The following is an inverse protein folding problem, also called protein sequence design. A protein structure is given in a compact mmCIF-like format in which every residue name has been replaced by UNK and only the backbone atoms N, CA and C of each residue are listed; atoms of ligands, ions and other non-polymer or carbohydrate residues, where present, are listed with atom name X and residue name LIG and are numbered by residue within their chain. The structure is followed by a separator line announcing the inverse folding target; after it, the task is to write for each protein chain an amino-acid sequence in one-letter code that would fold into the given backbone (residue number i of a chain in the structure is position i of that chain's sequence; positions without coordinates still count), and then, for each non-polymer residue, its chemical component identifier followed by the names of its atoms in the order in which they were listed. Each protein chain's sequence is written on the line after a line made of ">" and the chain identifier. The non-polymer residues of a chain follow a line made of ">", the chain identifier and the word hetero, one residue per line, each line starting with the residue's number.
data_IF_532543779459
#
_entry.id   IF_532543779459
#
_cell.length_a   1.000
_cell.length_b   1.000
_cell.length_c   1.000
_cell.angle_alpha   90.00
_cell.angle_beta   90.00
_cell.angle_gamma   90.00
#
_symmetry.space_group_name_H-M   'P 1'
#
loop_
_entity.id
_entity.type
_entity.pdbx_description
1 polymer ?
#
# COMPACT_ATOMS: atom_id res chain seq x y z
N UNK A 1 -0.46 1.57 10.14
CA UNK A 1 -1.31 1.94 9.48
C UNK A 1 -3.20 2.08 9.82
N UNK A 2 -3.66 2.59 9.22
CA UNK A 2 -5.70 2.42 9.52
C UNK A 2 -6.04 1.71 8.22
N UNK A 3 -6.75 0.46 8.47
CA UNK A 3 -7.23 0.17 7.71
C UNK A 3 -8.90 0.31 7.78
N UNK A 4 -9.56 0.66 6.59
CA UNK A 4 -10.58 1.83 6.15
C UNK A 4 -12.19 0.34 6.03
N UNK A 5 -11.63 -0.59 4.90
CA UNK A 5 -12.40 -1.63 4.20
C UNK A 5 -11.93 -2.60 3.53
N UNK A 6 -12.48 -3.68 3.16
CA UNK A 6 -11.94 -5.30 2.41
C UNK A 6 -12.69 -5.08 1.56
N UNK A 7 -12.20 -5.26 0.22
CA UNK A 7 -13.17 -5.70 -0.96
C UNK A 7 -12.66 -7.04 -1.71
N UNK A 8 -13.69 -7.49 -2.28
CA UNK A 8 -13.60 -9.22 -2.68
C UNK A 8 -12.90 -8.66 -4.23
N UNK A 9 -13.05 -7.62 -4.94
CA UNK A 9 -12.64 -7.27 -6.07
C UNK A 9 -11.62 -6.08 -6.03
N UNK A 10 -10.41 -6.43 -6.88
CA UNK A 10 -9.22 -4.71 -6.56
C UNK A 10 -9.98 -3.71 -7.50
N UNK A 11 -10.90 -3.57 -8.30
CA UNK A 11 -11.20 -2.62 -8.80
C UNK A 11 -12.34 -1.85 -7.67
N UNK A 12 -12.30 -2.11 -6.94
CA UNK A 12 -13.83 -1.61 -5.69
C UNK A 12 -12.85 -0.81 -5.02
N UNK A 13 -11.57 -1.78 -4.52
CA UNK A 13 -10.80 -1.29 -3.40
C UNK A 13 -9.89 0.32 -3.96
N UNK A 14 -9.20 -0.22 -5.48
CA UNK A 14 -8.84 1.17 -6.26
C UNK A 14 -10.03 2.43 -6.07
N UNK A 15 -10.99 2.37 -6.09
CA UNK A 15 -11.92 3.13 -6.48
C UNK A 15 -12.11 4.35 -4.89
N UNK A 16 -11.97 3.58 -4.26
CA UNK A 16 -12.03 3.77 -2.65
C UNK A 16 -10.81 4.50 -2.35
N UNK A 17 -9.72 3.75 -2.33
CA UNK A 17 -8.36 4.45 -2.43
C UNK A 17 -7.84 5.50 -3.10
N UNK A 18 -8.69 5.43 -4.36
CA UNK A 18 -8.35 6.88 -5.67
C UNK A 18 -9.39 8.09 -4.79
N UNK A 19 -10.30 8.05 -4.83
CA UNK A 19 -10.69 8.99 -4.27
C UNK A 19 -10.26 9.69 -2.49
N UNK A 20 -10.13 8.83 -1.66
CA UNK A 20 -9.45 8.89 -0.48
C UNK A 20 -7.98 9.69 -1.09
N UNK A 21 -7.35 9.12 -1.98
CA UNK A 21 -6.10 10.03 -2.61
C UNK A 21 -6.50 11.13 -3.06
N UNK A 22 -7.75 11.32 -4.08
CA UNK A 22 -8.39 13.03 -4.14
C UNK A 22 -8.75 13.89 -3.36
N UNK A 23 -9.08 13.33 -2.52
CA UNK A 23 -8.83 14.30 -1.10
C UNK A 23 -7.75 14.66 0.20
N UNK A 24 -6.40 14.09 -0.47
CA UNK A 24 -5.45 13.68 -0.06
C UNK A 24 -4.73 12.92 1.00
N UNK A 25 -5.57 11.93 1.76
CA UNK A 25 -5.18 10.91 2.04
C UNK A 25 -3.61 10.40 1.47
N UNK A 26 -2.89 9.27 2.10
CA UNK A 26 -2.24 8.28 1.74
C UNK A 26 -2.78 7.34 1.71
N UNK A 27 -3.58 7.11 0.50
CA UNK A 27 -4.53 5.88 1.03
C UNK A 27 -3.74 4.38 -0.19
N UNK A 28 -3.53 3.62 -0.32
CA UNK A 28 -3.36 2.30 -0.98
C UNK A 28 -3.85 1.25 -0.92
N UNK A 29 -3.89 0.05 -1.38
CA UNK A 29 -4.51 -1.30 -1.76
C UNK A 29 -3.30 -2.28 -1.31
N UNK A 30 -4.13 -3.56 -0.23
CA UNK A 30 -2.86 -4.27 0.18
C UNK A 30 -3.68 -5.38 -0.02
N UNK A 31 -3.05 -6.60 -0.46
CA UNK A 31 -3.95 -7.77 -0.74
C UNK A 31 -3.61 -8.83 0.52
N UNK A 32 -4.65 -9.12 1.17
CA UNK A 32 -4.24 -10.14 2.21
C UNK A 32 -5.18 -11.07 2.34
N UNK A 33 -5.06 -12.67 2.24
CA UNK A 33 -5.51 -13.76 2.24
C UNK A 33 -6.13 -14.19 3.71
N UNK A 34 -7.33 -14.26 3.68
CA UNK A 34 -8.44 -14.26 5.08
C UNK A 34 -8.59 -15.80 5.26
N UNK A 35 -7.92 -16.55 6.13
CA UNK A 35 -8.59 -18.04 6.37
C UNK A 35 -9.61 -18.38 6.22
N UNK A 36 -10.07 -19.55 5.61
CA UNK A 36 -11.70 -19.99 4.78
C UNK A 36 -12.70 -18.82 4.33
N UNK A 37 -11.88 -17.99 3.67
CA UNK A 37 -12.53 -16.60 3.10
C UNK A 37 -12.01 -15.81 1.88
N UNK A 38 -10.64 -16.33 1.84
CA UNK A 38 -9.62 -16.09 0.69
C UNK A 38 -9.08 -14.88 0.55
N UNK A 39 -8.93 -14.10 -0.50
CA UNK A 39 -8.13 -13.37 -1.09
C UNK A 39 -9.06 -12.13 -0.89
N UNK A 40 -8.67 -11.38 -0.23
CA UNK A 40 -9.24 -9.56 0.47
C UNK A 40 -8.23 -8.04 -0.52
N UNK A 41 -8.85 -7.30 -1.01
CA UNK A 41 -7.86 -6.23 -0.70
C UNK A 41 -8.31 -4.89 0.27
N UNK A 42 -7.41 -4.89 0.96
CA UNK A 42 -7.47 -3.76 1.90
C UNK A 42 -7.27 -2.60 1.38
N UNK A 43 -8.12 -1.65 2.25
CA UNK A 43 -8.09 -0.10 1.97
C UNK A 43 -7.70 0.28 3.18
N UNK A 44 -6.52 0.91 2.81
CA UNK A 44 -5.38 1.21 3.80
C UNK A 44 -4.85 2.81 3.83
N UNK A 45 -4.62 3.15 4.46
CA UNK A 45 -4.39 4.87 4.94
C UNK A 45 -2.96 4.78 5.77
N UNK A 46 -2.13 5.88 5.36
CA UNK A 46 -0.61 5.82 6.23
C UNK A 46 0.48 5.65 5.94
N UNK A 47 1.27 5.80 6.26
CA UNK A 47 2.72 4.97 7.21
C UNK A 47 2.95 5.71 8.14
N UNK A 48 2.69 5.06 9.47
CA UNK A 48 2.93 5.84 10.84
C UNK A 48 3.79 5.40 11.53
N UNK A 49 4.16 6.41 12.15
CA UNK A 49 5.64 5.31 12.97
C UNK A 49 5.31 4.45 14.42
N UNK A 50 4.49 5.75 14.43
CA UNK A 50 3.46 5.30 16.13
C UNK A 50 2.32 4.77 15.69
N UNK A 51 1.79 3.87 16.90
CA UNK A 51 0.41 3.67 17.19
C UNK A 51 -0.77 4.56 17.25
N UNK A 52 -0.14 5.85 18.27
CA UNK A 52 -0.48 6.85 18.41
C UNK A 52 -1.30 8.07 17.08
N UNK A 53 0.13 7.94 16.26
CA UNK A 53 -0.19 9.14 14.77
C UNK A 53 -1.52 8.25 14.11
N UNK A 54 -1.25 6.33 13.99
CA UNK A 54 -2.24 5.77 13.33
C UNK A 54 -3.61 6.01 14.02
N UNK A 55 -3.72 6.40 14.95
CA UNK A 55 -5.40 6.71 16.12
C UNK A 55 -5.50 7.61 15.99
N UNK A 56 -4.56 9.01 15.78
CA UNK A 56 -5.37 10.00 15.60
C UNK A 56 -5.78 10.15 13.87
N UNK A 57 -5.11 9.89 13.00
CA UNK A 57 -5.04 9.65 12.15
C UNK A 57 -6.98 9.07 12.14
N UNK A 58 -6.76 7.58 12.71
CA UNK A 58 -8.19 6.63 12.67
C UNK A 58 -9.52 7.85 12.72
N UNK A 59 -9.21 8.29 14.00
CA UNK A 59 -10.19 9.10 14.85
C UNK A 59 -10.76 10.01 13.65
N UNK A 60 -9.85 11.32 13.21
CA UNK A 60 -9.69 11.95 11.66
C UNK A 60 -10.28 11.73 10.46
N UNK A 61 -10.63 10.48 10.33
CA UNK A 61 -11.08 9.75 9.17
C UNK A 61 -12.65 9.68 9.61
N UNK A 62 -12.64 8.82 10.67
CA UNK A 62 -14.06 8.62 11.63
C UNK A 62 -15.12 9.89 11.57
N UNK A 63 -14.70 11.16 12.02
CA UNK A 63 -15.08 12.37 12.48
C UNK A 63 -15.21 13.29 11.18
N UNK A 64 -14.21 13.28 9.83
CA UNK A 64 -14.67 13.48 8.82
C UNK A 64 -15.86 12.86 7.72
N UNK A 65 -16.17 11.60 8.05
CA UNK A 65 -16.95 10.72 7.35
C UNK A 65 -16.37 10.04 6.36
N UNK A 66 -14.70 9.44 6.14
CA UNK A 66 -14.57 9.31 5.53
C UNK A 66 -14.66 7.88 5.19
N UNK A 67 -14.30 7.63 6.85
CA UNK A 67 -14.91 5.77 6.70
C UNK A 67 -15.75 5.48 7.82
N UNK A 68 -16.58 4.37 7.66
CA UNK A 68 -17.47 4.29 8.83
C UNK A 68 -17.14 3.08 9.51
N UNK A 69 -15.36 2.34 9.45
CA UNK A 69 -14.61 1.96 10.31
C UNK A 69 -13.15 2.11 10.22
N UNK A 70 -12.33 2.48 10.98
CA UNK A 70 -10.91 2.28 10.94
C UNK A 70 -10.01 1.88 12.12
N UNK A 71 -9.47 0.70 11.39
CA UNK A 71 -9.00 -0.06 12.39
C UNK A 71 -6.81 0.13 12.52
N UNK A 72 -6.67 0.11 13.88
CA UNK A 72 -5.06 -0.15 13.38
C UNK A 72 -4.41 -1.30 13.14
N UNK A 73 -3.88 -1.57 11.79
CA UNK A 73 -2.99 -2.74 11.57
C UNK A 73 -1.46 -2.33 11.31
N UNK A 74 -0.90 -3.47 12.22
CA UNK A 74 1.02 -2.69 11.85
C UNK A 74 1.32 -4.37 11.03
N UNK A 75 1.44 -3.20 9.92
CA UNK A 75 2.07 -3.82 8.37
C UNK A 75 3.42 -3.05 7.83
N UNK A 76 4.34 -3.28 8.48
CA UNK A 76 5.65 -3.19 8.30
C UNK A 76 6.34 -3.27 7.08
N UNK A 77 6.21 -4.49 7.07
CA UNK A 77 6.94 -4.63 5.14
C UNK A 77 6.44 -5.06 4.45
N UNK A 78 7.34 -4.79 2.92
CA UNK A 78 6.47 -4.31 2.06
C UNK A 78 7.62 -4.89 0.66
N UNK A 79 7.15 -5.03 -0.40
CA UNK A 79 8.01 -5.47 -1.68
C UNK A 79 8.39 -4.13 -2.38
N UNK A 80 9.77 -3.61 -2.37
CA UNK A 80 10.12 -2.56 -3.30
C UNK A 80 10.52 -3.13 -4.46
N UNK A 81 9.94 -2.26 -5.64
CA UNK A 81 9.73 -2.88 -6.68
C UNK A 81 10.61 -1.85 -7.75
N UNK A 82 11.11 -0.70 -7.02
CA UNK A 82 11.87 -0.05 -7.73
C UNK A 82 11.90 1.32 -7.39
N UNK A 83 13.19 2.30 -7.68
CA UNK A 83 13.29 3.68 -6.65
C UNK A 83 13.20 4.35 -8.44
N UNK A 84 12.51 5.84 -8.35
CA UNK A 84 12.22 6.09 -9.82
C UNK A 84 12.63 7.62 -9.20
N UNK A 85 13.16 8.73 -10.09
CA UNK A 85 13.78 9.53 -9.78
C UNK A 85 12.50 11.06 -10.12
N UNK A 86 11.10 10.35 -10.76
CA UNK A 86 10.32 11.00 -10.96
C UNK A 86 8.60 10.22 -11.12
N UNK A 87 7.58 11.74 -10.76
CA UNK A 87 6.39 10.83 -10.59
C UNK A 87 5.89 10.64 -11.42
N UNK A 88 6.41 10.56 -12.88
CA UNK A 88 5.95 10.32 -14.20
C UNK A 88 6.50 8.93 -14.12
N UNK A 89 7.80 8.74 -13.64
CA UNK A 89 8.76 7.26 -14.07
C UNK A 89 7.96 6.11 -13.37
N UNK A 90 7.83 6.58 -11.95
CA UNK A 90 6.75 5.85 -11.09
C UNK A 90 5.54 5.39 -11.43
N UNK A 91 5.04 6.06 -12.27
CA UNK A 91 3.36 5.78 -12.59
C UNK A 91 3.71 5.17 -13.69
N UNK A 92 3.94 5.34 -14.56
CA UNK A 92 4.55 4.64 -15.90
C UNK A 92 4.63 2.95 -15.47
N UNK A 93 5.40 2.76 -14.23
CA UNK A 93 5.77 1.36 -13.78
C UNK A 93 4.51 0.71 -12.95
N UNK A 94 3.78 1.48 -12.44
CA UNK A 94 2.76 1.36 -11.27
C UNK A 94 1.90 1.37 -12.38
N UNK A 95 1.64 1.58 -13.75
CA UNK A 95 0.41 1.03 -14.20
C UNK A 95 0.66 0.00 -15.46
N UNK A 96 1.90 -0.46 -15.05
CA UNK A 96 2.43 -2.08 -16.07
C UNK A 96 2.26 -2.80 -14.81
N UNK A 97 2.26 -2.74 -13.43
CA UNK A 97 1.83 -3.82 -12.83
C UNK A 97 0.48 -3.61 -12.44
N UNK A 98 -0.45 -2.52 -12.68
CA UNK A 98 -1.71 -3.12 -12.41
C UNK A 98 -2.52 -3.65 -13.64
N UNK A 99 -1.66 -3.34 -14.77
CA UNK A 99 -2.46 -4.00 -15.61
C UNK A 99 -2.14 -5.75 -15.41
N UNK A 100 -1.17 -6.20 -14.78
CA UNK A 100 -1.06 -7.25 -14.03
C UNK A 100 -1.81 -7.93 -13.32
N UNK A 101 -2.90 -7.20 -12.33
CA UNK A 101 -3.49 -7.34 -11.43
C UNK A 101 -3.04 -6.85 -9.58
N UNK A 102 -2.26 -5.73 -10.21
CA UNK A 102 -1.25 -5.80 -8.54
C UNK A 102 -1.91 -4.16 -8.44
N UNK A 103 -1.16 -4.50 -7.25
CA UNK A 103 -1.68 -2.97 -6.12
C UNK A 103 -0.73 -2.12 -6.19
N UNK A 104 0.06 -1.29 -6.80
CA UNK A 104 1.32 -0.55 -6.62
C UNK A 104 1.04 0.62 -5.70
N UNK A 105 1.49 0.98 -5.22
CA UNK A 105 1.56 2.51 -4.79
C UNK A 105 3.07 3.21 -4.23
N UNK A 106 3.44 4.12 -4.26
CA UNK A 106 4.63 5.23 -4.62
C UNK A 106 4.35 5.83 -3.18
N UNK A 107 5.65 5.86 -2.44
CA UNK A 107 6.23 6.76 -1.92
C UNK A 107 7.32 7.65 -2.02
N UNK A 108 6.87 8.84 -1.39
CA UNK A 108 7.84 10.28 -1.92
C UNK A 108 9.13 10.12 -0.53
N UNK A 109 10.36 9.76 -1.19
CA UNK A 109 11.33 10.26 -0.34
C UNK A 109 12.18 11.19 -0.70
N UNK A 110 12.94 12.33 0.32
CA UNK A 110 14.40 12.74 -0.29
C UNK A 110 15.46 11.75 0.28
N UNK A 111 16.16 11.60 -0.67
CA UNK A 111 17.39 11.13 -0.66
C UNK A 111 18.57 12.21 0.26
N UNK A 112 19.63 11.36 0.33
CA UNK A 112 20.43 12.30 0.93
C UNK A 112 21.46 13.25 0.56
N UNK A 113 21.24 13.44 -0.61
CA UNK A 113 21.35 14.28 -1.84
C UNK A 113 20.38 15.56 -1.97
N UNK A 114 19.17 15.05 -1.46
CA UNK A 114 17.96 16.64 -1.75
C UNK A 114 17.24 16.03 -2.69
N UNK A 115 17.76 14.99 -3.44
CA UNK A 115 17.11 15.02 -4.84
C UNK A 115 15.68 13.78 -4.20
N UNK A 116 14.74 14.08 -4.72
CA UNK A 116 13.28 13.66 -4.75
C UNK A 116 13.35 12.42 -5.22
N UNK A 117 13.32 10.73 -4.32
CA UNK A 117 13.37 9.63 -5.25
C UNK A 117 11.86 9.38 -4.81
N UNK A 118 11.36 8.49 -5.69
CA UNK A 118 9.80 7.77 -5.69
C UNK A 118 10.04 6.40 -6.05
N UNK A 119 9.65 5.74 -4.47
CA UNK A 119 9.68 4.60 -3.97
C UNK A 119 8.40 3.58 -4.53
N UNK A 120 8.51 2.52 -5.60
CA UNK A 120 7.03 2.19 -5.62
C UNK A 120 7.00 0.52 -4.73
N UNK A 121 6.19 0.49 -3.97
CA UNK A 121 5.31 -0.92 -3.04
C UNK A 121 4.54 -1.84 -4.11
N UNK A 122 4.90 -3.05 -3.59
CA UNK A 122 3.81 -4.16 -3.57
C UNK A 122 3.42 -4.50 -2.14
N UNK A 123 1.81 -4.44 -1.73
CA UNK A 123 1.75 -5.14 -0.90
C UNK A 123 2.06 -4.87 0.73
N UNK A 124 1.24 -5.22 1.79
CA UNK A 124 1.81 -4.70 2.58
C UNK A 124 1.47 -5.56 4.12
N UNK A 125 2.55 -6.29 4.62
CA UNK A 125 2.89 -7.68 5.36
C UNK A 125 2.95 -7.25 6.94
N UNK A 126 2.44 -8.18 7.98
CA UNK A 126 2.63 -8.30 9.08
C UNK A 126 4.17 -8.90 9.57
N UNK A 127 4.50 -10.00 8.33
CA UNK A 127 5.82 -10.26 8.89
C UNK A 127 6.48 -10.53 7.65
N UNK A 128 7.98 -10.60 7.70
CA UNK A 128 8.72 -10.30 6.53
C UNK A 128 8.51 -11.62 5.73
N UNK A 129 8.40 -12.61 6.64
CA UNK A 129 8.28 -13.99 5.85
C UNK A 129 6.96 -13.86 5.03
N UNK A 130 6.00 -13.33 5.23
CA UNK A 130 4.99 -13.25 4.54
C UNK A 130 4.87 -12.19 3.37
N UNK A 131 6.11 -11.53 3.51
CA UNK A 131 6.77 -10.27 2.08
C UNK A 131 7.51 -11.19 1.65
N UNK A 132 8.50 -12.22 1.98
CA UNK A 132 8.87 -13.39 0.86
C UNK A 132 8.18 -14.40 0.55
N UNK A 133 7.59 -14.69 0.91
CA UNK A 133 6.57 -15.64 0.23
C UNK A 133 5.92 -15.29 -1.46
N UNK A 134 4.78 -13.80 -0.84
CA UNK A 134 4.38 -13.22 -2.08
C UNK A 134 6.33 -12.48 -2.77
N UNK A 135 6.70 -12.22 -2.39
CA UNK A 135 8.01 -11.82 -3.10
C UNK A 135 8.30 -12.91 -4.34
N UNK A 136 8.82 -13.71 -3.68
CA UNK A 136 8.64 -15.39 -4.49
C UNK A 136 7.44 -15.81 -5.67
N UNK A 137 6.58 -15.10 -5.17
CA UNK A 137 5.32 -15.32 -6.58
C UNK A 137 5.37 -14.48 -7.45
N UNK A 138 5.79 -12.81 -7.21
CA UNK A 138 5.85 -12.11 -7.69
C UNK A 138 7.11 -12.81 -9.14
N UNK A 139 8.55 -13.08 -8.43
CA UNK A 139 9.28 -13.55 -9.29
C UNK A 139 8.86 -14.55 -9.99
N UNK A 140 8.66 -15.55 -10.02
CA UNK A 140 7.78 -16.32 -10.36
C UNK A 140 6.99 -15.84 -11.94
N UNK A 141 6.18 -14.81 -11.85
CA UNK A 141 5.88 -13.73 -12.92
C UNK A 141 6.56 -12.95 -13.53
N UNK A 142 7.97 -12.76 -13.37
CA UNK A 142 8.84 -11.85 -13.98
C UNK A 142 8.85 -10.15 -13.29
N UNK A 143 8.47 -10.35 -12.05
CA UNK A 143 8.35 -9.00 -10.97
C UNK A 143 9.24 -9.30 -9.59
N UNK A 144 10.45 -8.49 -10.28
CA UNK A 144 11.52 -8.54 -9.30
C UNK A 144 11.12 -7.85 -8.13
N UNK A 145 11.24 -8.08 -7.08
CA UNK A 145 11.67 -6.65 -5.58
C UNK A 145 12.12 -7.50 -4.58
N UNK A 146 12.24 -6.39 -3.71
CA UNK A 146 13.26 -6.61 -2.21
C UNK A 146 12.46 -6.25 -1.79
N UNK A 147 12.20 -7.13 -0.15
CA UNK A 147 11.14 -7.00 1.19
C UNK A 147 12.37 -6.28 1.95
N UNK A 148 11.27 -5.13 2.39
CA UNK A 148 11.59 -3.62 2.73
C UNK A 148 11.03 -3.60 4.10
N UNK A 149 11.01 -2.93 5.10
CA UNK A 149 10.44 -2.30 5.95
C UNK A 149 10.29 -0.53 5.27
N UNK A 150 9.10 0.14 4.98
CA UNK A 150 8.44 0.77 4.53
C UNK A 150 8.07 2.08 5.15
#
# INVERSE_FOLDING_TARGET
>A
VVHLSSHRYLSLANREAGLLRGEGYNAFVASARIPDKGLFYRVLVGDFATEEEARSAAEGLLEAGRAQYAGILRLPYAILVGSFPSEGAVEREARKLRMRGLSPYSVRVRSSDGATEYRLFVGAFATREEAEEMAGELEKDGISGCVTLR
#
